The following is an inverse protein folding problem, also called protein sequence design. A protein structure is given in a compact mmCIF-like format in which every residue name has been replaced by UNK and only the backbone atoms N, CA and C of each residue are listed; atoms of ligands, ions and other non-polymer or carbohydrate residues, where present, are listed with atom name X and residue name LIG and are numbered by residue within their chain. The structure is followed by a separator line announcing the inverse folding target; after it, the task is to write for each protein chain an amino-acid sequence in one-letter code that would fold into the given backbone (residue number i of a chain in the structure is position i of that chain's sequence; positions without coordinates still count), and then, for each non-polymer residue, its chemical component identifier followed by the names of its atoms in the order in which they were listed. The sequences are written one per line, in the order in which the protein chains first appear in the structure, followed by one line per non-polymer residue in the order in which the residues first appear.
data_IF_711092429590
#
_entry.id   IF_711092429590
#
_cell.length_a   1.000
_cell.length_b   1.000
_cell.length_c   1.000
_cell.angle_alpha   90.00
_cell.angle_beta   90.00
_cell.angle_gamma   90.00
#
_symmetry.space_group_name_H-M   'P 1'
#
loop_
_entity.id
_entity.type
_entity.pdbx_description
1 polymer ?
#
# COMPACT_ATOMS: atom_id res chain seq x y z
N UNK A 1 35.21 -43.75 -9.03
CA UNK A 1 35.62 -42.29 -9.26
C UNK A 1 33.72 -41.79 -9.29
N UNK A 2 32.98 -41.10 -8.08
CA UNK A 2 31.68 -40.82 -8.35
C UNK A 2 31.89 -38.94 -9.03
N UNK A 3 31.27 -38.85 -10.09
CA UNK A 3 31.47 -38.14 -10.87
C UNK A 3 30.18 -37.24 -9.89
N UNK A 4 30.86 -35.83 -9.43
CA UNK A 4 29.76 -34.88 -8.36
C UNK A 4 28.91 -34.17 -9.86
N UNK A 5 27.47 -34.23 -9.44
CA UNK A 5 26.05 -33.86 -10.60
C UNK A 5 26.51 -32.55 -10.16
N UNK A 6 26.42 -32.08 -11.37
CA UNK A 6 26.69 -30.47 -11.14
C UNK A 6 25.43 -29.24 -10.41
N UNK A 7 25.81 -29.31 -9.14
CA UNK A 7 24.83 -28.31 -8.12
C UNK A 7 24.82 -27.11 -9.11
N UNK A 8 22.88 -27.03 -9.08
CA UNK A 8 22.66 -26.52 -9.60
C UNK A 8 22.56 -24.34 -9.12
N UNK A 9 23.24 -23.77 -9.51
CA UNK A 9 24.05 -22.46 -9.42
C UNK A 9 22.75 -21.77 -8.02
N UNK A 10 23.12 -21.61 -7.04
CA UNK A 10 22.82 -20.54 -6.05
C UNK A 10 22.33 -19.85 -6.69
N UNK A 11 20.72 -19.65 -6.50
CA UNK A 11 20.12 -18.26 -6.95
C UNK A 11 20.44 -17.16 -5.66
N UNK A 12 20.80 -16.45 -6.50
CA UNK A 12 20.74 -15.01 -5.59
C UNK A 12 19.74 -14.44 -5.20
N UNK A 13 19.31 -13.40 -4.08
CA UNK A 13 18.60 -13.32 -2.92
C UNK A 13 17.84 -12.62 -4.08
N UNK A 14 18.96 -11.65 -4.74
CA UNK A 14 17.69 -10.26 -5.61
C UNK A 14 16.92 -10.74 -6.30
N UNK A 15 17.18 -11.97 -7.07
CA UNK A 15 16.29 -12.89 -8.55
C UNK A 15 15.54 -13.40 -7.50
N UNK A 16 15.22 -13.83 -6.21
CA UNK A 16 14.67 -14.49 -5.82
C UNK A 16 13.40 -13.03 -5.08
N UNK A 17 13.71 -12.25 -4.61
CA UNK A 17 12.72 -10.97 -4.57
C UNK A 17 12.30 -10.45 -5.64
N UNK A 18 13.10 -9.92 -6.55
CA UNK A 18 12.65 -10.09 -8.28
C UNK A 18 11.16 -10.87 -8.19
N UNK A 19 11.32 -11.82 -8.60
CA UNK A 19 10.23 -13.04 -8.66
C UNK A 19 8.81 -12.81 -8.10
N UNK A 20 9.46 -12.54 -6.30
CA UNK A 20 8.42 -12.24 -5.67
C UNK A 20 7.59 -11.12 -5.84
N UNK A 21 7.95 -10.23 -6.29
CA UNK A 21 7.66 -8.64 -6.46
C UNK A 21 6.95 -8.94 -7.96
N UNK A 22 6.99 -9.52 -8.99
CA UNK A 22 6.83 -9.88 -10.12
C UNK A 22 5.08 -10.40 -9.96
N UNK A 23 4.67 -11.58 -9.34
CA UNK A 23 4.23 -12.40 -8.66
C UNK A 23 3.43 -11.73 -7.63
N UNK A 24 3.75 -11.02 -6.82
CA UNK A 24 2.69 -9.70 -6.22
C UNK A 24 2.35 -8.87 -7.02
N UNK A 25 2.93 -8.17 -7.45
CA UNK A 25 2.44 -6.93 -9.24
C UNK A 25 1.03 -8.28 -9.91
N UNK A 26 1.86 -9.15 -10.44
CA UNK A 26 0.25 -9.62 -11.04
C UNK A 26 -0.58 -10.09 -10.19
N UNK A 27 -0.82 -10.58 -9.01
CA UNK A 27 -1.52 -10.41 -7.98
C UNK A 27 -2.19 -9.64 -8.28
N UNK A 28 -1.91 -8.12 -7.65
CA UNK A 28 -1.97 -6.75 -7.71
C UNK A 28 -3.07 -6.65 -8.78
N UNK A 29 -1.96 -6.66 -10.00
CA UNK A 29 -2.92 -6.22 -11.07
C UNK A 29 -4.53 -6.75 -11.53
N UNK A 30 -4.72 -7.98 -11.07
CA UNK A 30 -5.87 -8.95 -11.63
C UNK A 30 -6.49 -8.55 -9.66
N UNK A 31 -6.39 -8.41 -8.99
CA UNK A 31 -7.01 -8.06 -7.61
C UNK A 31 -7.91 -6.29 -7.72
N UNK A 32 -7.15 -5.88 -8.22
CA UNK A 32 -7.48 -4.24 -8.39
C UNK A 32 -8.62 -3.87 -9.51
N UNK A 33 -8.33 -4.76 -10.62
CA UNK A 33 -9.66 -4.44 -11.38
C UNK A 33 -11.19 -5.30 -10.97
N UNK A 34 -10.61 -6.68 -10.43
CA UNK A 34 -11.65 -7.31 -9.74
C UNK A 34 -12.16 -6.86 -8.61
N UNK A 35 -11.70 -6.06 -7.51
CA UNK A 35 -12.27 -5.40 -6.68
C UNK A 35 -12.98 -4.02 -6.79
N UNK A 36 -12.35 -3.55 -7.85
CA UNK A 36 -13.22 -2.27 -8.85
C UNK A 36 -14.59 -3.00 -9.00
N UNK A 37 -14.24 -3.73 -10.26
CA UNK A 37 -15.64 -4.07 -10.84
C UNK A 37 -16.85 -4.86 -9.82
N UNK A 38 -16.23 -5.63 -8.66
CA UNK A 38 -16.96 -6.42 -7.78
C UNK A 38 -17.88 -5.27 -6.85
N UNK A 39 -16.90 -4.50 -6.33
CA UNK A 39 -17.92 -3.42 -5.55
C UNK A 39 -19.23 -2.38 -6.99
N UNK A 40 -18.23 -2.19 -8.15
CA UNK A 40 -19.04 -1.34 -8.74
C UNK A 40 -20.65 -1.99 -9.18
N UNK A 41 -20.45 -3.25 -9.09
CA UNK A 41 -21.51 -4.34 -9.69
C UNK A 41 -22.32 -5.01 -8.22
N UNK A 42 -22.27 -4.32 -6.30
CA UNK A 42 -22.36 -4.93 -5.71
C UNK A 42 -23.89 -4.93 -5.12
N UNK A 43 -24.41 -4.24 -5.86
CA UNK A 43 -26.35 -3.74 -6.31
C UNK A 43 -27.05 -4.87 -6.62
N UNK A 44 -26.03 -5.14 -8.24
CA UNK A 44 -27.01 -5.85 -8.96
C UNK A 44 -26.81 -7.57 -8.70
N UNK A 45 -24.98 -7.49 -7.99
CA UNK A 45 -25.09 -9.38 -7.64
C UNK A 45 -25.79 -9.36 -6.05
N UNK A 46 -25.84 -8.15 -5.36
CA UNK A 46 -26.97 -7.99 -4.17
C UNK A 46 -28.64 -8.48 -4.54
N UNK A 47 -28.94 -7.70 -5.98
CA UNK A 47 -30.28 -8.15 -5.98
C UNK A 47 -30.98 -9.56 -6.38
N UNK A 48 -29.53 -10.43 -7.17
CA UNK A 48 -29.64 -11.78 -7.68
C UNK A 48 -29.74 -12.71 -6.67
N UNK A 49 -28.86 -12.21 -5.10
CA UNK A 49 -28.79 -13.25 -4.06
C UNK A 49 -30.02 -13.02 -3.30
N UNK A 50 -30.71 -11.99 -2.86
CA UNK A 50 -31.90 -11.47 -2.07
C UNK A 50 -33.19 -12.30 -2.26
N UNK A 51 -33.21 -13.05 -3.38
CA UNK A 51 -34.71 -13.67 -3.56
C UNK A 51 -34.24 -15.06 -3.73
N UNK A 52 -32.82 -15.65 -2.86
CA UNK A 52 -32.82 -16.79 -2.71
C UNK A 52 -33.21 -17.15 -1.26
N UNK A 53 -33.53 -18.69 -0.86
CA UNK A 53 -33.86 -19.25 0.32
C UNK A 53 -33.09 -19.70 1.32
N UNK A 54 -33.27 -20.02 2.64
CA UNK A 54 -32.03 -21.04 3.64
C UNK A 54 -31.10 -21.10 3.06
N UNK A 55 -30.49 -22.17 2.79
CA UNK A 55 -29.20 -22.63 3.18
C UNK A 55 -28.36 -22.03 1.87
N UNK A 56 -29.15 -21.76 0.82
CA UNK A 56 -28.60 -21.24 -0.76
C UNK A 56 -28.36 -19.81 -0.38
N UNK A 57 -28.94 -19.04 -0.02
CA UNK A 57 -29.36 -17.47 0.32
C UNK A 57 -27.88 -17.12 1.45
N UNK A 58 -27.90 -18.01 2.30
CA UNK A 58 -26.53 -17.78 3.38
C UNK A 58 -25.18 -18.54 2.61
N UNK A 59 -25.16 -19.23 2.20
CA UNK A 59 -23.88 -19.63 1.24
C UNK A 59 -23.66 -18.47 0.41
N UNK A 60 -24.50 -18.03 -0.78
CA UNK A 60 -24.29 -17.11 -1.81
C UNK A 60 -24.24 -15.36 -1.23
N UNK A 61 -24.94 -15.23 0.25
CA UNK A 61 -24.41 -14.08 1.01
C UNK A 61 -22.98 -14.21 1.37
N UNK A 62 -22.91 -14.79 2.04
CA UNK A 62 -21.53 -15.61 2.45
C UNK A 62 -20.13 -15.14 1.39
N UNK A 63 -20.38 -15.98 0.77
CA UNK A 63 -19.25 -16.08 -0.76
C UNK A 63 -19.24 -14.52 -1.06
N UNK A 64 -20.43 -13.81 -1.23
CA UNK A 64 -20.40 -12.53 -1.26
C UNK A 64 -19.25 -11.66 -0.45
N UNK A 65 -19.81 -11.90 0.63
CA UNK A 65 -18.98 -10.95 1.64
C UNK A 65 -17.53 -11.28 1.52
N UNK A 66 -17.80 -12.38 1.34
CA UNK A 66 -16.27 -12.99 1.54
C UNK A 66 -15.09 -12.44 0.26
N UNK A 67 -15.95 -11.93 -0.74
CA UNK A 67 -15.32 -11.76 -2.31
C UNK A 67 -15.07 -10.47 -1.97
N UNK A 68 -16.13 -9.34 -1.36
CA UNK A 68 -15.77 -8.42 -1.09
C UNK A 68 -14.86 -7.66 -0.13
N UNK A 69 -14.29 -8.71 0.66
CA UNK A 69 -13.73 -8.73 2.06
C UNK A 69 -12.49 -8.92 1.54
N UNK A 70 -12.05 -10.09 0.80
CA UNK A 70 -10.95 -10.64 0.30
C UNK A 70 -10.22 -9.96 -0.94
N UNK A 71 -10.82 -9.09 -2.16
CA UNK A 71 -10.78 -9.14 -3.19
C UNK A 71 -9.62 -7.36 -3.07
N UNK A 72 -10.42 -6.95 -1.76
CA UNK A 72 -9.33 -5.89 -1.53
C UNK A 72 -8.15 -5.42 -0.76
N UNK A 73 -8.43 -6.35 0.04
CA UNK A 73 -7.02 -7.22 0.85
C UNK A 73 -6.00 -7.94 0.13
N UNK A 74 -6.27 -8.86 -1.02
CA UNK A 74 -5.09 -9.49 -1.52
C UNK A 74 -4.51 -8.26 -2.96
N UNK A 75 -5.38 -7.16 -3.24
CA UNK A 75 -5.28 -6.35 -3.47
C UNK A 75 -3.66 -5.63 -2.94
N UNK A 76 -4.05 -4.64 -1.92
CA UNK A 76 -3.19 -4.27 -0.85
C UNK A 76 -2.08 -5.08 -0.43
N UNK A 77 -2.39 -6.53 -0.18
CA UNK A 77 -0.85 -7.21 0.25
C UNK A 77 -0.26 -7.61 -1.38
N UNK A 78 -0.65 -7.34 -2.36
CA UNK A 78 -0.12 -7.70 -3.52
C UNK A 78 0.88 -6.56 -3.72
N UNK A 79 -0.08 -5.37 -3.83
CA UNK A 79 0.89 -4.02 -4.06
C UNK A 79 2.01 -3.42 -3.43
N UNK A 80 1.48 -3.93 -1.67
CA UNK A 80 2.95 -3.78 -0.52
C UNK A 80 4.04 -4.52 -0.89
N UNK A 81 3.80 -6.13 -1.53
CA UNK A 81 4.32 -6.87 -1.07
C UNK A 81 5.22 -7.01 -2.43
N UNK A 82 4.73 -6.30 -3.78
CA UNK A 82 5.44 -5.99 -5.22
C UNK A 82 6.38 -4.93 -4.40
N UNK A 83 5.59 -4.40 -4.18
CA UNK A 83 6.63 -2.43 -3.79
C UNK A 83 8.06 -2.70 -3.10
N UNK A 84 7.73 -3.18 -2.18
CA UNK A 84 8.89 -3.78 -0.75
C UNK A 84 9.62 -4.74 -1.22
N UNK A 85 9.54 -5.94 -1.70
CA UNK A 85 10.51 -7.17 -2.77
C UNK A 85 11.01 -6.47 -3.63
N UNK A 86 10.04 -5.30 -4.66
CA UNK A 86 11.05 -4.59 -5.95
C UNK A 86 12.22 -3.78 -5.50
N UNK A 87 11.48 -2.79 -4.27
CA UNK A 87 12.75 -2.34 -3.58
C UNK A 87 13.70 -2.95 -3.13
N UNK A 88 13.81 -4.03 -2.64
CA UNK A 88 14.76 -4.35 -1.50
C UNK A 88 15.89 -5.39 -2.72
N UNK A 89 14.90 -5.88 -4.04
CA UNK A 89 15.47 -6.39 -5.09
C UNK A 89 16.71 -5.62 -5.97
N UNK A 90 16.79 -4.38 -5.82
CA UNK A 90 17.74 -3.58 -6.11
C UNK A 90 19.11 -3.44 -5.24
N UNK A 91 19.17 -3.85 -4.09
CA UNK A 91 19.74 -3.45 -2.74
C UNK A 91 20.68 -4.72 -2.49
N UNK A 92 20.13 -5.79 -3.42
CA UNK A 92 20.56 -7.20 -3.15
C UNK A 92 21.47 -7.76 -4.69
N UNK A 93 22.35 -8.55 -4.18
CA UNK A 93 23.15 -9.35 -5.14
C UNK A 93 21.88 -10.40 -6.39
N UNK A 94 22.56 -9.59 -7.80
CA UNK A 94 21.56 -10.29 -9.16
C UNK A 94 22.08 -10.64 -10.00
N UNK A 95 21.73 -11.49 -10.26
CA UNK A 95 22.40 -11.86 -12.12
C UNK A 95 22.41 -11.05 -13.16
N UNK A 96 21.34 -10.08 -13.09
CA UNK A 96 20.97 -9.09 -14.41
C UNK A 96 20.86 -7.37 -14.08
N UNK A 97 21.59 -6.86 -14.51
CA UNK A 97 21.09 -5.19 -13.61
C UNK A 97 20.23 -4.66 -14.32
N UNK A 98 19.15 -4.32 -14.09
CA UNK A 98 18.40 -3.52 -14.96
C UNK A 98 18.48 -1.71 -14.52
N UNK A 99 19.28 -0.83 -14.92
CA UNK A 99 19.36 0.14 -14.06
C UNK A 99 17.93 1.51 -14.62
N UNK A 100 17.74 1.60 -15.73
CA UNK A 100 16.49 2.51 -15.64
C UNK A 100 15.10 1.68 -15.08
N UNK A 101 14.55 0.89 -14.77
CA UNK A 101 14.15 0.38 -13.73
C UNK A 101 13.95 0.18 -12.65
N UNK A 102 15.67 -0.14 -12.25
CA UNK A 102 16.28 0.03 -11.00
C UNK A 102 15.68 1.52 -10.17
N UNK A 103 16.38 2.44 -11.68
CA UNK A 103 15.82 4.18 -10.76
C UNK A 103 14.48 4.45 -10.63
N UNK A 104 13.52 4.00 -11.37
CA UNK A 104 11.81 3.69 -11.13
C UNK A 104 11.46 3.43 -10.37
N UNK A 105 11.89 1.81 -9.91
CA UNK A 105 12.00 0.98 -8.25
C UNK A 105 11.88 1.63 -7.29
N UNK A 106 13.11 2.53 -7.15
CA UNK A 106 13.53 3.05 -6.02
C UNK A 106 12.84 4.66 -5.87
N UNK A 107 12.44 5.43 -7.06
CA UNK A 107 11.80 6.84 -7.27
C UNK A 107 10.50 6.57 -6.46
N UNK A 108 9.58 5.47 -7.65
CA UNK A 108 8.38 5.16 -6.73
C UNK A 108 8.14 4.49 -5.59
N UNK A 109 9.35 3.48 -4.98
CA UNK A 109 8.92 3.39 -3.70
C UNK A 109 9.42 4.71 -2.88
N UNK A 110 9.73 5.38 -3.12
CA UNK A 110 10.55 6.80 -2.09
C UNK A 110 9.26 7.38 -2.32
N UNK A 111 8.38 7.63 -3.44
CA UNK A 111 7.05 8.36 -3.25
C UNK A 111 6.22 7.56 -2.45
N UNK A 112 6.03 6.78 -2.37
CA UNK A 112 5.20 5.92 -2.18
C UNK A 112 5.12 6.11 -0.24
N UNK A 113 6.14 5.66 0.17
CA UNK A 113 6.58 5.82 1.86
C UNK A 113 6.46 7.02 1.86
N UNK A 114 6.73 7.99 1.53
CA UNK A 114 6.76 9.77 1.63
C UNK A 114 5.09 10.39 1.45
N UNK A 115 4.60 9.26 1.15
CA UNK A 115 2.87 9.80 0.48
C UNK A 115 2.01 10.50 1.59
N UNK A 116 2.54 9.11 3.43
CA UNK A 116 1.47 9.68 4.14
C UNK A 116 1.89 11.20 4.91
N UNK A 117 3.10 11.20 4.76
CA UNK A 117 3.75 12.26 5.30
C UNK A 117 3.65 13.59 4.53
N UNK A 118 3.84 13.18 2.91
CA UNK A 118 3.13 14.37 2.03
C UNK A 118 1.46 15.04 2.38
N UNK A 119 0.71 13.92 2.25
CA UNK A 119 -0.94 13.95 2.79
C UNK A 119 -1.13 14.65 3.86
N UNK A 120 -0.56 14.21 5.00
CA UNK A 120 -0.71 14.86 5.87
C UNK A 120 -0.23 16.47 6.32
N UNK A 121 1.32 16.86 5.64
CA UNK A 121 1.58 18.48 5.56
C UNK A 121 0.54 18.86 4.51
N UNK A 122 0.13 18.59 3.31
CA UNK A 122 -0.82 19.17 2.45
C UNK A 122 -2.08 19.39 3.57
N UNK A 123 -2.78 18.40 4.35
CA UNK A 123 -3.87 18.51 5.26
C UNK A 123 -3.27 19.69 5.97
N UNK A 124 -2.19 20.02 6.76
CA UNK A 124 -1.85 21.47 7.22
C UNK A 124 -1.99 22.54 7.04
N UNK A 125 -1.16 22.41 5.57
CA UNK A 125 -1.39 24.01 4.59
C UNK A 125 -2.40 24.12 4.38
N UNK A 126 -3.54 23.29 4.23
CA UNK A 126 -4.63 23.52 3.64
C UNK A 126 -5.42 24.02 4.83
N UNK A 127 -5.72 23.77 5.92
CA UNK A 127 -6.01 24.16 7.38
C UNK A 127 -5.80 25.55 7.75
N UNK A 128 -4.38 25.50 7.30
CA UNK A 128 -3.59 27.13 8.08
C UNK A 128 -4.38 28.10 6.79
N UNK A 129 -4.52 27.87 5.85
CA UNK A 129 -4.78 28.50 4.50
C UNK A 129 -6.62 28.48 4.86
N UNK A 130 -6.96 28.33 5.24
CA UNK A 130 -8.93 28.66 5.34
C UNK A 130 -8.73 28.28 6.71
N UNK A 131 -8.49 28.28 7.76
CA UNK A 131 -8.44 28.47 8.76
C UNK A 131 -9.37 27.88 9.86
N UNK A 132 -9.52 26.14 8.64
CA UNK A 132 -10.33 25.17 9.57
C UNK A 132 -9.59 23.49 9.20
N UNK A 133 -10.04 23.09 10.29
CA UNK A 133 -9.40 21.23 10.35
C UNK A 133 -10.44 20.79 10.55
N UNK A 134 -9.86 19.87 9.18
CA UNK A 134 -11.81 18.71 9.20
C UNK A 134 -11.03 17.23 9.41
N UNK A 135 -11.90 16.60 10.83
CA UNK A 135 -11.20 15.01 10.77
C UNK A 135 -12.61 14.42 9.99
N UNK A 136 -12.51 13.34 9.68
CA UNK A 136 -13.33 12.66 8.52
C UNK A 136 -14.08 11.67 9.53
N UNK A 137 -13.64 11.44 10.67
CA UNK A 137 -14.30 10.10 11.40
C UNK A 137 -13.58 10.44 13.10
N UNK A 138 -14.95 10.49 13.88
CA UNK A 138 -15.78 11.35 13.75
C UNK A 138 -16.17 12.61 13.10
N UNK A 139 -16.61 12.78 11.94
CA UNK A 139 -16.79 13.99 11.04
C UNK A 139 -16.78 15.09 12.16
N UNK A 140 -15.84 15.88 12.21
CA UNK A 140 -16.24 17.23 12.99
C UNK A 140 -15.16 18.35 12.29
N UNK A 141 -15.59 19.67 12.09
CA UNK A 141 -14.83 20.62 11.78
C UNK A 141 -14.87 21.80 13.15
N UNK A 142 -13.32 22.06 13.36
CA UNK A 142 -12.21 22.80 14.17
C UNK A 142 -12.28 23.96 13.04
N UNK A 143 -12.62 25.49 13.67
CA UNK A 143 -12.55 26.27 13.18
C UNK A 143 -11.25 27.31 14.07
N UNK A 144 -10.15 28.34 13.34
CA UNK A 144 -9.47 29.30 13.85
C UNK A 144 -10.45 29.89 14.60
N UNK A 145 -11.81 30.59 14.60
CA UNK A 145 -12.32 31.78 14.56
C UNK A 145 -13.25 31.51 15.94
N UNK A 146 -13.62 30.46 16.33
CA UNK A 146 -14.72 30.49 17.46
C UNK A 146 -14.14 29.16 18.19
N UNK A 147 -13.19 28.23 17.75
CA UNK A 147 -12.83 26.80 18.69
C UNK A 147 -10.89 26.81 18.45
N UNK A 148 -10.57 27.87 18.81
CA UNK A 148 -8.92 27.94 18.66
C UNK A 148 -7.64 26.83 19.51
N UNK A 149 -8.95 26.76 20.65
CA UNK A 149 -8.03 25.22 21.09
C UNK A 149 -7.74 24.38 20.54
N UNK A 150 -9.31 23.78 19.81
CA UNK A 150 -9.21 22.14 19.60
C UNK A 150 -8.59 22.17 18.25
N UNK A 151 -8.46 23.29 17.51
CA UNK A 151 -8.14 23.67 15.81
C UNK A 151 -6.04 23.68 16.22
N UNK A 152 -5.79 24.23 17.33
CA UNK A 152 -4.05 24.43 17.58
C UNK A 152 -3.94 22.94 17.52
N UNK A 153 -4.71 22.47 18.72
CA UNK A 153 -4.79 20.53 18.77
C UNK A 153 -4.42 20.01 17.76
N UNK A 154 -5.61 19.98 16.95
CA UNK A 154 -5.93 19.12 15.41
C UNK A 154 -4.62 19.54 14.93
N UNK A 155 -4.04 20.79 14.62
CA UNK A 155 -2.65 21.35 14.05
C UNK A 155 -1.25 20.57 14.66
N UNK A 156 -1.09 20.60 15.88
CA UNK A 156 -0.17 20.10 16.35
C UNK A 156 0.05 18.20 15.94
N UNK A 157 -1.41 17.68 16.23
CA UNK A 157 -1.80 16.27 16.25
C UNK A 157 -1.08 15.45 14.69
N UNK A 158 -1.43 16.75 13.89
CA UNK A 158 -1.30 16.44 12.28
C UNK A 158 0.35 16.90 12.46
N UNK A 159 0.81 17.47 12.94
CA UNK A 159 2.28 17.88 12.90
C UNK A 159 3.50 16.77 13.22
N UNK A 160 2.51 16.13 14.81
CA UNK A 160 3.60 15.20 14.97
C UNK A 160 2.97 13.88 14.02
N UNK A 161 1.63 13.62 13.31
CA UNK A 161 1.50 12.87 12.64
C UNK A 161 2.72 12.57 11.30
N UNK A 162 2.81 13.72 10.44
CA UNK A 162 3.70 13.94 9.95
C UNK A 162 5.24 13.75 9.98
N UNK A 163 5.77 14.24 11.15
CA UNK A 163 6.71 13.80 11.81
C UNK A 163 6.92 12.42 11.87
N UNK A 164 5.94 11.40 12.37
CA UNK A 164 6.45 9.94 12.67
C UNK A 164 6.49 9.45 11.32
N UNK A 165 5.45 9.79 10.48
CA UNK A 165 5.31 9.10 9.08
C UNK A 165 6.46 9.38 8.05
N UNK A 166 7.47 10.54 8.42
CA UNK A 166 8.04 10.74 7.62
C UNK A 166 9.42 10.25 8.19
N UNK A 167 9.80 10.21 10.04
CA UNK A 167 10.98 9.33 10.33
C UNK A 167 10.87 8.11 10.13
N UNK A 168 9.23 7.17 10.14
CA UNK A 168 9.61 5.74 9.71
C UNK A 168 10.01 5.28 8.14
N UNK A 169 9.17 6.38 7.11
CA UNK A 169 10.17 6.25 5.71
C UNK A 169 11.23 7.01 5.69
N UNK A 170 11.82 7.52 7.11
CA UNK A 170 13.70 7.84 6.67
C UNK A 170 14.10 6.67 7.33
N UNK A 171 13.86 5.81 8.50
CA UNK A 171 14.78 4.61 9.14
C UNK A 171 14.36 3.54 7.93
N UNK A 172 13.51 3.56 6.62
CA UNK A 172 13.34 2.62 5.97
C UNK A 172 14.60 2.59 4.78
N UNK A 173 14.38 4.01 4.67
CA UNK A 173 15.79 4.38 3.71
C UNK A 173 17.23 4.47 3.80
N UNK A 174 17.49 5.07 4.61
CA UNK A 174 18.74 5.13 5.25
C UNK A 174 19.67 4.62 5.30
N UNK A 175 19.58 2.77 5.79
CA UNK A 175 20.42 2.28 5.02
C UNK A 175 20.90 1.82 4.19
N UNK A 176 19.67 1.94 2.96
CA UNK A 176 19.51 1.55 1.57
C UNK A 176 20.81 2.72 0.73
N UNK A 177 20.46 4.16 1.76
CA UNK A 177 20.84 5.15 0.78
C UNK A 177 22.23 5.21 1.44
N UNK A 178 22.35 4.89 2.43
CA UNK A 178 24.08 4.86 3.19
C UNK A 178 24.91 3.67 2.27
N UNK A 179 24.12 2.70 2.02
CA UNK A 179 25.16 1.47 1.63
C UNK A 179 25.19 1.95 -0.03
N UNK A 180 27.07 3.04 0.03
CA UNK A 180 27.63 2.93 -1.04
C UNK A 180 27.78 1.66 -1.59
N UNK A 181 27.38 1.26 -3.19
CA UNK A 181 27.52 0.59 -3.72
C UNK A 181 29.10 0.17 -4.21
#
# INVERSE_FOLDING_TARGET
MTTASPSAPARLPGDASRRRARNALLLFVVALPLSIWLFGSAEVLWTGIMPLEGATFMGAATAFGAALALAPLLCLIGFLVALWCGVESVYQARDKRTPALDKFIVGLGFLIWFLPAVATLATIVDALLKGRVHFPSPSRDYFLATDPIPYWQGIGFLILATGLFAFLAWRYWRPKLQRKG
#
